data_IF_895904904388
#
_entry.id   IF_895904904388
#
_cell.length_a   1.000
_cell.length_b   1.000
_cell.length_c   1.000
_cell.angle_alpha   90.00
_cell.angle_beta   90.00
_cell.angle_gamma   90.00
#
_symmetry.space_group_name_H-M   'P 1'
#
loop_
_entity.id
_entity.type
_entity.pdbx_description
1 polymer ?
#
# COMPACT_ATOMS: atom_id res chain seq x y z
N UNK A 1 -20.91 -13.86 -10.41
CA UNK A 1 -20.16 -12.72 -9.96
C UNK A 1 -20.84 -11.53 -11.31
N UNK A 2 -21.39 -10.47 -11.03
CA UNK A 2 -21.22 -9.06 -11.54
C UNK A 2 -19.47 -9.34 -12.17
N UNK A 3 -19.09 -8.43 -12.78
CA UNK A 3 -17.93 -8.17 -13.08
C UNK A 3 -17.20 -7.09 -13.04
N UNK A 4 -16.47 -6.87 -12.23
CA UNK A 4 -15.53 -5.39 -12.09
C UNK A 4 -15.41 -5.00 -12.68
N UNK A 5 -16.13 -3.85 -12.93
CA UNK A 5 -16.02 -2.43 -14.19
C UNK A 5 -14.29 -2.50 -13.64
N UNK A 6 -13.24 -1.82 -14.80
CA UNK A 6 -11.86 -1.04 -15.34
C UNK A 6 -11.94 0.21 -13.72
N UNK A 7 -12.87 0.48 -13.77
CA UNK A 7 -12.87 1.76 -12.77
C UNK A 7 -13.10 1.38 -10.66
N UNK A 8 -13.71 0.08 -10.63
CA UNK A 8 -13.60 -0.69 -8.96
C UNK A 8 -12.61 -1.01 -9.34
N UNK A 9 -11.99 -1.67 -10.44
CA UNK A 9 -10.48 -2.45 -10.51
C UNK A 9 -9.49 -1.68 -9.92
N UNK A 10 -9.61 -0.67 -10.31
CA UNK A 10 -8.74 0.65 -9.91
C UNK A 10 -8.92 0.89 -8.44
N UNK A 11 -10.01 1.04 -8.11
CA UNK A 11 -10.27 1.58 -6.15
C UNK A 11 -10.15 0.49 -5.75
N UNK A 12 -9.93 -0.82 -5.90
CA UNK A 12 -9.50 -1.75 -4.81
C UNK A 12 -7.85 -2.22 -5.39
N UNK A 13 -7.34 -2.08 -6.35
CA UNK A 13 -6.16 -2.19 -6.71
C UNK A 13 -5.01 -1.17 -5.96
N UNK A 14 -5.63 0.65 -5.58
CA UNK A 14 -4.96 0.91 -4.84
C UNK A 14 -5.12 0.69 -3.45
N UNK A 15 -6.30 0.41 -2.87
CA UNK A 15 -6.65 0.11 -1.57
C UNK A 15 -5.69 -1.09 -1.25
N UNK A 16 -5.11 -2.32 -2.13
CA UNK A 16 -4.83 -3.08 -1.79
C UNK A 16 -2.63 -2.54 -1.61
N UNK A 17 -2.72 -2.11 -2.40
CA UNK A 17 -1.28 -1.21 -2.46
C UNK A 17 -0.91 0.18 -1.52
N UNK A 18 -1.72 1.31 -1.13
CA UNK A 18 -1.45 2.17 -0.49
C UNK A 18 -2.56 1.90 0.85
N UNK A 19 -3.55 1.14 1.12
CA UNK A 19 -4.25 1.74 2.05
C UNK A 19 -5.05 2.10 2.43
N UNK A 20 -5.11 3.17 1.32
CA UNK A 20 -6.46 4.68 1.57
C UNK A 20 -6.74 4.98 -0.42
N UNK A 21 -7.55 5.23 -0.11
CA UNK A 21 -8.60 5.91 -0.96
C UNK A 21 -9.34 7.46 -1.06
N UNK A 22 -8.44 8.45 -1.76
CA UNK A 22 -8.91 9.33 -1.65
C UNK A 22 -10.19 10.12 -2.19
N UNK A 23 -11.35 10.82 -1.64
CA UNK A 23 -12.41 11.11 -2.34
C UNK A 23 -12.17 11.88 -3.43
N UNK A 24 -11.37 13.37 -2.70
CA UNK A 24 -11.42 14.80 -3.64
C UNK A 24 -11.01 14.43 -4.99
N UNK A 25 -11.42 15.16 -6.20
CA UNK A 25 -10.86 15.50 -7.39
C UNK A 25 -10.38 16.56 -7.51
N UNK A 26 -8.86 16.50 -8.05
CA UNK A 26 -8.24 17.71 -9.13
C UNK A 26 -8.07 17.73 -10.36
N UNK A 27 -7.89 18.77 -10.65
CA UNK A 27 -7.73 19.41 -11.66
C UNK A 27 -6.69 18.59 -12.75
N UNK A 28 -5.61 18.33 -11.79
CA UNK A 28 -4.60 17.46 -12.92
C UNK A 28 -4.59 15.94 -12.78
N UNK A 29 -5.65 15.69 -12.10
CA UNK A 29 -6.05 14.11 -12.32
C UNK A 29 -6.07 13.24 -13.10
N UNK A 30 -5.68 12.32 -14.10
CA UNK A 30 -6.04 11.72 -15.39
C UNK A 30 -7.49 10.47 -15.35
N UNK A 31 -7.65 11.15 -16.55
CA UNK A 31 -9.27 10.73 -16.87
C UNK A 31 -9.88 9.08 -15.95
N UNK A 32 -8.46 8.27 -15.64
CA UNK A 32 -8.22 7.09 -14.98
C UNK A 32 -8.91 7.41 -13.91
N UNK A 33 -8.25 7.85 -13.16
CA UNK A 33 -8.34 8.72 -11.58
C UNK A 33 -9.81 9.33 -11.50
N UNK A 34 -10.28 10.15 -12.48
CA UNK A 34 -11.31 10.55 -12.02
C UNK A 34 -12.88 9.42 -12.24
N UNK A 35 -12.67 8.84 -13.19
CA UNK A 35 -13.56 7.47 -12.90
C UNK A 35 -13.26 6.19 -12.18
N UNK A 36 -12.39 5.99 -12.19
CA UNK A 36 -12.34 5.58 -10.65
C UNK A 36 -13.08 6.13 -8.95
N UNK A 37 -13.06 7.01 -9.46
CA UNK A 37 -13.38 8.49 -8.11
C UNK A 37 -15.33 8.43 -8.62
N UNK A 38 -15.72 8.48 -9.69
CA UNK A 38 -17.08 8.07 -9.88
C UNK A 38 -17.38 6.43 -9.14
N UNK A 39 -16.97 6.31 -9.91
CA UNK A 39 -17.37 4.64 -9.57
C UNK A 39 -17.53 4.41 -8.39
N UNK A 40 -16.69 4.52 -6.98
CA UNK A 40 -16.91 4.60 -5.79
C UNK A 40 -17.88 5.43 -5.13
N UNK A 41 -18.04 6.97 -5.58
CA UNK A 41 -18.77 7.14 -5.14
C UNK A 41 -20.37 7.05 -5.35
N UNK A 42 -20.64 5.91 -5.86
CA UNK A 42 -21.98 5.64 -6.69
C UNK A 42 -22.68 4.54 -5.47
N UNK A 43 -23.71 4.19 -4.91
CA UNK A 43 -23.83 2.86 -4.09
C UNK A 43 -23.63 1.35 -4.83
N UNK A 44 -23.97 1.05 -6.31
CA UNK A 44 -23.72 0.40 -7.08
C UNK A 44 -22.25 -0.12 -6.83
N UNK A 45 -21.48 0.65 -7.13
CA UNK A 45 -19.72 0.63 -7.33
C UNK A 45 -19.47 0.25 -5.73
N UNK A 46 -20.05 1.55 -4.79
CA UNK A 46 -19.24 0.33 -3.03
C UNK A 46 -19.69 -0.69 -2.83
N UNK A 47 -20.64 -1.51 -2.83
CA UNK A 47 -21.85 -2.53 -3.06
C UNK A 47 -20.72 -3.58 -3.84
N UNK A 48 -20.44 -3.37 -5.01
CA UNK A 48 -19.61 -4.25 -5.79
C UNK A 48 -18.08 -4.74 -5.12
N UNK A 49 -17.14 -3.24 -4.67
CA UNK A 49 -16.23 -2.90 -4.25
C UNK A 49 -16.25 -4.17 -2.62
N UNK A 50 -17.50 -3.76 -1.95
CA UNK A 50 -17.51 -3.90 -0.68
C UNK A 50 -17.18 -5.80 -0.48
N UNK A 51 -18.42 -5.85 -1.81
CA UNK A 51 -18.95 -7.65 -1.71
C UNK A 51 -17.33 -8.44 -2.00
N UNK A 52 -16.45 -7.23 -3.03
CA UNK A 52 -15.45 -8.56 -3.47
C UNK A 52 -14.42 -8.43 -2.03
N UNK A 53 -14.36 -6.91 -1.65
CA UNK A 53 -13.53 -7.10 -0.30
C UNK A 53 -13.54 -8.44 1.00
N UNK A 54 -15.34 -8.38 1.26
CA UNK A 54 -16.02 -9.21 2.12
C UNK A 54 -15.64 -10.89 1.57
N UNK A 55 -15.91 -10.71 0.14
CA UNK A 55 -15.96 -11.96 -0.02
C UNK A 55 -14.09 -12.62 -0.03
N UNK A 56 -13.40 -11.89 0.09
CA UNK A 56 -11.70 -12.11 0.16
C UNK A 56 -10.83 -12.34 1.25
N UNK A 57 -11.93 -10.93 2.01
CA UNK A 57 -10.64 -10.93 3.22
C UNK A 57 -11.73 -10.89 4.19
N UNK A 58 -13.44 -11.47 4.53
CA UNK A 58 -14.44 -11.09 4.93
C UNK A 58 -14.12 -10.04 5.88
N UNK A 59 -13.91 -8.87 5.18
CA UNK A 59 -14.22 -7.33 6.11
C UNK A 59 -14.25 -6.69 4.87
N UNK A 60 -14.58 -5.18 5.18
CA UNK A 60 -14.90 -4.27 4.03
C UNK A 60 -13.86 -3.02 4.51
N UNK A 61 -13.38 -1.94 3.85
CA UNK A 61 -12.94 -1.33 3.84
C UNK A 61 -13.58 -0.15 4.38
N UNK A 62 -13.29 0.22 5.67
CA UNK A 62 -13.35 1.72 6.30
C UNK A 62 -13.70 2.68 5.14
N UNK A 63 -14.99 3.60 5.82
CA UNK A 63 -15.29 4.96 5.13
C UNK A 63 -15.54 5.76 5.39
N UNK A 64 -15.20 7.32 5.13
CA UNK A 64 -15.66 8.10 6.02
C UNK A 64 -15.68 9.48 5.03
N UNK A 65 -17.00 10.17 4.69
CA UNK A 65 -16.66 11.09 3.92
C UNK A 65 -15.96 10.83 2.47
N UNK A 66 -16.35 10.07 1.89
CA UNK A 66 -15.97 9.39 0.24
C UNK A 66 -14.32 9.48 0.55
N UNK A 67 -13.89 8.89 1.63
CA UNK A 67 -12.42 8.62 1.72
C UNK A 67 -12.68 7.34 2.37
N UNK A 68 -11.51 5.97 2.16
CA UNK A 68 -11.68 4.73 2.44
C UNK A 68 -10.24 4.47 2.89
N UNK A 69 -10.19 3.57 3.59
CA UNK A 69 -9.03 2.89 4.70
C UNK A 69 -9.09 1.36 4.33
N UNK A 70 -7.88 1.07 4.23
CA UNK A 70 -7.62 -1.02 4.08
C UNK A 70 -5.73 -0.77 5.07
N UNK A 71 -6.36 -0.79 6.27
CA UNK A 71 -5.05 -1.65 7.38
C UNK A 71 -4.41 -2.97 7.64
N UNK A 72 -5.40 -3.92 6.76
CA UNK A 72 -5.08 -5.21 6.43
C UNK A 72 -4.34 -5.90 6.29
N UNK A 73 -3.71 -7.29 6.51
CA UNK A 73 -2.83 -8.22 5.55
C UNK A 73 -1.55 -7.41 5.42
N UNK A 74 -1.08 -7.16 4.29
CA UNK A 74 0.41 -6.39 3.83
C UNK A 74 0.35 -5.17 4.49
N UNK A 75 -0.83 -4.68 4.69
CA UNK A 75 -1.14 -3.30 4.92
C UNK A 75 -0.64 -3.05 6.47
N UNK A 76 -0.75 -3.66 7.61
CA UNK A 76 -0.50 -4.04 9.16
C UNK A 76 0.95 -3.32 8.82
N UNK A 77 0.78 -2.09 9.77
CA UNK A 77 2.25 -1.11 10.46
C UNK A 77 2.94 -2.04 11.64
N UNK A 78 3.98 -1.87 11.66
CA UNK A 78 4.29 -2.24 12.88
C UNK A 78 4.25 -1.40 14.25
N UNK A 79 4.67 -1.81 15.44
CA UNK A 79 4.14 -0.46 16.66
C UNK A 79 5.01 0.66 16.29
N UNK A 80 6.65 0.53 15.66
CA UNK A 80 7.14 2.08 15.32
C UNK A 80 6.19 2.68 14.16
N UNK A 81 6.17 2.19 13.60
CA UNK A 81 5.02 2.77 12.29
C UNK A 81 3.85 3.38 12.47
N UNK A 82 3.01 2.97 13.42
CA UNK A 82 1.80 2.92 14.09
C UNK A 82 2.18 4.71 15.06
N UNK A 83 3.34 4.27 16.21
CA UNK A 83 3.81 5.49 16.81
C UNK A 83 4.12 7.05 15.52
N UNK A 84 5.22 6.88 15.06
CA UNK A 84 5.40 7.61 13.73
C UNK A 84 4.63 7.95 13.20
N UNK A 85 3.31 7.17 12.49
CA UNK A 85 1.99 7.61 11.98
C UNK A 85 1.31 8.65 12.85
N UNK A 86 1.09 8.41 13.93
CA UNK A 86 0.12 9.02 15.08
C UNK A 86 0.48 10.42 14.88
N UNK A 87 2.13 10.27 15.63
CA UNK A 87 3.00 11.53 15.84
C UNK A 87 2.48 12.75 14.79
N UNK A 88 2.73 11.93 13.65
CA UNK A 88 3.13 13.09 12.15
C UNK A 88 1.29 13.46 11.77
N UNK A 89 0.62 12.33 12.01
CA UNK A 89 -0.91 13.05 11.95
C UNK A 89 -1.16 14.68 12.62
N UNK A 90 -0.69 14.10 14.33
CA UNK A 90 -0.98 15.31 15.05
C UNK A 90 -0.17 16.40 14.86
N UNK A 91 1.04 16.31 14.24
CA UNK A 91 2.19 17.32 13.86
C UNK A 91 1.18 18.24 12.86
N UNK A 92 1.10 17.21 11.66
CA UNK A 92 0.46 17.76 10.10
C UNK A 92 -0.66 18.48 10.78
N UNK A 93 -1.90 17.90 11.05
CA UNK A 93 -3.08 18.71 11.52
C UNK A 93 -2.79 20.05 12.83
N UNK A 94 -1.78 19.66 13.70
CA UNK A 94 -1.85 20.97 13.84
C UNK A 94 -0.79 22.40 14.04
N UNK A 95 -0.46 21.98 11.98
CA UNK A 95 -0.19 23.19 11.26
C UNK A 95 -1.04 24.19 11.26
N UNK A 96 -0.97 25.65 10.86
CA UNK A 96 -1.81 26.40 10.20
C UNK A 96 -2.26 26.58 8.93
N UNK A 97 -1.49 25.68 7.91
CA UNK A 97 -1.73 25.11 6.92
C UNK A 97 -2.68 24.50 6.55
N UNK A 98 -3.25 22.95 7.75
CA UNK A 98 -3.67 21.91 7.70
C UNK A 98 -5.06 22.89 8.45
N UNK A 99 -5.12 23.94 8.83
CA UNK A 99 -6.15 24.78 9.65
C UNK A 99 -7.00 25.15 8.68
N UNK A 100 -6.70 25.21 7.12
CA UNK A 100 -7.54 26.28 6.13
C UNK A 100 -7.15 27.85 6.60
N UNK A 101 -6.32 28.25 7.59
CA UNK A 101 -6.21 29.66 7.80
C UNK A 101 -4.86 30.46 6.39
N UNK A 102 -4.41 29.11 5.34
CA UNK A 102 -3.86 29.23 3.99
C UNK A 102 -4.26 29.00 3.14
N UNK A 103 -4.21 29.49 1.94
CA UNK A 103 -4.89 28.81 0.67
C UNK A 103 -4.13 27.63 0.22
N UNK A 104 -2.97 27.95 0.45
CA UNK A 104 -1.88 26.67 0.13
C UNK A 104 -1.32 26.05 1.33
N UNK A 105 -1.70 24.50 1.39
CA UNK A 105 -1.38 23.57 2.22
C UNK A 105 -0.18 23.26 2.30
N UNK A 106 0.73 23.87 1.92
CA UNK A 106 2.21 23.54 2.25
C UNK A 106 2.85 23.74 3.84
N UNK A 107 3.32 23.10 4.21
CA UNK A 107 4.51 22.60 4.92
C UNK A 107 5.73 22.21 5.23
N UNK A 108 6.65 23.01 6.24
CA UNK A 108 8.05 22.65 6.38
C UNK A 108 8.51 21.32 6.86
N UNK A 109 8.88 20.30 6.14
CA UNK A 109 9.10 18.76 6.64
C UNK A 109 9.70 18.73 7.70
N UNK A 110 10.70 19.70 8.25
CA UNK A 110 11.87 19.36 9.48
C UNK A 110 11.12 19.75 10.63
N UNK A 111 10.67 20.96 10.79
CA UNK A 111 9.65 20.79 11.92
C UNK A 111 8.98 19.38 11.98
N UNK A 112 7.97 18.87 11.30
CA UNK A 112 7.34 18.06 11.46
C UNK A 112 8.36 16.95 12.03
N UNK A 113 9.40 16.52 10.87
CA UNK A 113 10.36 15.45 11.43
C UNK A 113 10.43 15.66 13.55
N UNK A 114 11.15 16.60 13.64
CA UNK A 114 11.81 17.31 14.58
C UNK A 114 10.59 17.10 15.95
N UNK A 115 9.45 17.14 16.01
CA UNK A 115 8.33 17.22 16.45
C UNK A 115 7.91 15.87 16.90
N UNK A 116 7.91 14.50 15.88
CA UNK A 116 8.15 12.96 15.41
C UNK A 116 8.88 12.36 16.43
N UNK A 117 9.83 13.26 15.99
CA UNK A 117 11.26 12.19 16.63
C UNK A 117 11.44 12.46 18.43
N UNK A 118 10.71 13.64 18.68
CA UNK A 118 10.47 13.66 19.99
C UNK A 118 9.73 12.46 20.70
N UNK A 119 8.74 12.02 20.03
CA UNK A 119 7.68 10.47 20.72
C UNK A 119 8.59 9.90 20.40
N UNK A 120 8.68 9.08 19.47
CA UNK A 120 9.79 8.25 18.93
C UNK A 120 11.24 7.88 19.46
N UNK A 121 11.26 6.99 20.61
CA UNK A 121 11.95 6.63 21.44
C UNK A 121 13.18 5.98 20.36
N UNK A 122 14.27 5.89 20.21
CA UNK A 122 15.20 5.01 19.92
C UNK A 122 15.35 5.37 18.05
N UNK A 123 14.65 6.38 17.10
CA UNK A 123 14.65 6.69 16.06
C UNK A 123 15.21 7.63 15.69
N UNK A 124 16.38 7.99 14.77
CA UNK A 124 16.43 9.18 14.86
C UNK A 124 15.85 10.21 13.50
N UNK A 125 16.49 11.19 13.45
CA UNK A 125 15.55 12.19 12.17
C UNK A 125 15.35 11.75 11.27
N UNK A 126 16.90 10.88 10.45
CA UNK A 126 16.98 9.79 9.62
C UNK A 126 15.95 8.89 9.25
N UNK A 127 15.67 8.21 10.07
CA UNK A 127 14.90 7.24 10.22
C UNK A 127 13.54 7.48 10.40
N UNK A 128 13.05 8.60 11.25
CA UNK A 128 11.51 9.16 10.86
C UNK A 128 11.37 9.69 9.99
N UNK A 129 12.35 10.55 9.24
CA UNK A 129 11.89 10.93 8.00
C UNK A 129 11.89 10.11 6.73
N UNK A 130 12.62 9.30 6.93
CA UNK A 130 12.38 8.21 6.03
C UNK A 130 11.08 7.02 6.42
N UNK A 131 10.63 6.99 7.51
CA UNK A 131 9.74 6.61 7.60
C UNK A 131 8.17 7.43 7.76
N UNK A 132 8.19 8.35 7.74
CA UNK A 132 7.33 9.55 7.02
C UNK A 132 6.92 9.87 5.80
N UNK A 133 8.43 9.70 4.69
CA UNK A 133 8.00 9.38 3.19
C UNK A 133 7.46 7.97 2.71
N UNK A 134 7.95 6.66 3.81
CA UNK A 134 7.74 5.42 3.31
C UNK A 134 6.13 5.50 3.14
N UNK A 135 5.44 5.94 4.54
CA UNK A 135 3.90 5.68 4.99
C UNK A 135 3.32 6.71 4.30
N UNK A 136 3.77 8.38 4.05
CA UNK A 136 2.72 9.40 3.96
C UNK A 136 2.67 10.00 2.60
N UNK A 137 3.88 9.95 1.93
CA UNK A 137 4.72 10.05 0.45
C UNK A 137 4.30 9.21 -0.27
N UNK A 138 5.06 8.21 -0.11
CA UNK A 138 5.41 6.58 -1.30
C UNK A 138 3.85 5.94 -0.78
N UNK A 139 3.28 5.37 0.20
CA UNK A 139 1.79 4.69 0.54
C UNK A 139 0.71 5.40 0.13
N UNK A 140 0.25 6.26 1.53
CA UNK A 140 -0.59 6.95 1.36
C UNK A 140 -0.87 7.86 0.59
N UNK A 141 0.27 8.48 0.36
CA UNK A 141 0.16 9.32 -0.77
C UNK A 141 -0.68 10.83 -0.38
N UNK A 142 -0.34 10.98 1.33
CA UNK A 142 -1.30 12.09 1.93
C UNK A 142 -0.29 13.63 1.87
N UNK A 143 1.11 13.28 1.71
CA UNK A 143 1.97 15.03 1.39
C UNK A 143 2.65 14.39 0.03
N UNK A 144 3.00 15.39 -0.63
CA UNK A 144 3.99 15.38 -1.64
C UNK A 144 4.60 16.63 -1.78
N UNK A 145 6.11 15.55 -2.12
CA UNK A 145 7.20 16.79 -2.23
C UNK A 145 7.28 17.80 -2.68
N UNK A 146 6.84 18.83 -2.10
CA UNK A 146 7.64 20.22 -2.88
C UNK A 146 8.56 20.76 -2.83
N UNK A 147 9.49 21.11 -3.96
CA UNK A 147 10.72 21.39 -3.90
C UNK A 147 10.37 22.86 -4.66
N UNK A 148 10.33 24.47 -3.56
CA UNK A 148 9.86 25.65 -3.97
C UNK A 148 11.62 26.01 -4.05
N UNK A 149 11.54 26.19 -5.56
CA UNK A 149 12.81 26.89 -6.60
C UNK A 149 12.33 28.47 -5.95
N UNK A 150 14.02 28.58 -5.78
CA UNK A 150 13.53 30.19 -5.20
C UNK A 150 14.39 30.58 -6.33
N UNK A 151 13.87 31.40 -7.26
CA UNK A 151 14.06 32.04 -8.64
C UNK A 151 15.20 32.77 -8.32
N UNK A 152 15.42 33.51 -6.96
CA UNK A 152 16.62 34.23 -7.07
C UNK A 152 17.98 34.05 -6.32
N UNK A 153 17.49 32.67 -5.85
CA UNK A 153 19.18 31.72 -5.24
C UNK A 153 19.86 31.24 -6.31
N UNK A 154 21.01 32.75 -6.54
CA UNK A 154 22.24 31.92 -7.19
C UNK A 154 23.71 30.77 -6.44
N UNK A 155 22.98 30.53 -5.39
CA UNK A 155 24.10 29.72 -4.24
C UNK A 155 23.87 28.22 -4.33
N UNK A 156 25.01 27.64 -4.90
CA UNK A 156 25.40 25.92 -4.59
C UNK A 156 25.15 25.43 -3.82
N UNK A 157 24.97 25.87 -2.54
CA UNK A 157 24.78 25.59 -0.74
C UNK A 157 23.83 26.22 0.33
N UNK A 158 22.65 26.26 -0.65
CA UNK A 158 21.87 26.39 0.48
C UNK A 158 20.88 24.92 0.67
N UNK A 159 21.12 24.54 2.47
CA UNK A 159 20.09 23.97 3.02
C UNK A 159 18.81 24.04 2.22
N UNK A 160 18.78 22.77 0.99
CA UNK A 160 17.23 22.46 0.83
C UNK A 160 16.33 22.37 2.07
N UNK A 161 15.23 23.35 1.86
CA UNK A 161 14.53 23.04 3.01
C UNK A 161 13.19 22.44 2.19
N UNK A 162 13.03 20.98 2.56
CA UNK A 162 11.81 20.15 1.78
C UNK A 162 10.84 20.29 2.42
N UNK A 163 10.01 20.52 1.41
CA UNK A 163 8.16 21.39 1.77
C UNK A 163 7.40 19.39 1.57
N UNK A 164 6.01 19.66 2.27
CA UNK A 164 5.44 18.89 1.56
C UNK A 164 4.36 19.83 1.20
N UNK A 165 3.62 19.37 0.27
CA UNK A 165 1.81 19.93 0.15
C UNK A 165 0.90 18.29 0.56
N UNK A 166 0.04 18.94 1.26
CA UNK A 166 -0.70 18.35 1.97
C UNK A 166 -2.37 18.06 1.34
N UNK A 167 -2.41 17.06 1.51
CA UNK A 167 -3.34 16.39 0.51
C UNK A 167 -4.88 16.84 1.26
N UNK A 168 -6.06 17.74 0.29
CA UNK A 168 -7.06 17.70 0.67
C UNK A 168 -7.84 17.04 1.88
N UNK A 169 -7.30 15.86 1.48
CA UNK A 169 -8.33 14.71 2.20
C UNK A 169 -7.47 14.49 3.32
N UNK A 170 -6.85 15.01 3.99
CA UNK A 170 -5.63 14.72 4.94
C UNK A 170 -6.33 14.49 6.16
N UNK A 171 -7.24 15.31 6.47
CA UNK A 171 -8.11 15.28 7.94
C UNK A 171 -9.20 14.21 8.05
N UNK A 172 -9.80 13.80 7.08
CA UNK A 172 -10.76 13.21 7.06
C UNK A 172 -10.40 11.45 7.06
N UNK A 173 -8.93 11.22 5.95
CA UNK A 173 -7.76 10.07 6.04
C UNK A 173 -7.61 9.86 7.67
N UNK A 174 -7.27 11.07 8.11
CA UNK A 174 -6.52 10.81 9.58
C UNK A 174 -6.98 10.59 10.51
N UNK A 175 -8.43 10.66 10.70
CA UNK A 175 -9.62 10.59 11.24
C UNK A 175 -10.12 8.83 10.93
N UNK A 176 -10.00 8.30 10.13
CA UNK A 176 -10.18 6.83 9.37
C UNK A 176 -9.15 6.33 9.68
N UNK A 177 -7.50 6.16 9.33
CA UNK A 177 -6.85 5.60 10.20
C UNK A 177 -6.78 5.64 11.54
N UNK A 178 -6.84 6.32 12.51
CA UNK A 178 -6.92 6.26 13.96
C UNK A 178 -8.14 5.74 14.28
N UNK A 179 -9.39 5.63 13.67
CA UNK A 179 -10.74 4.86 14.07
C UNK A 179 -10.16 3.15 13.37
N UNK A 180 -9.35 2.75 12.41
CA UNK A 180 -9.00 2.23 12.16
C UNK A 180 -8.18 0.88 12.62
N UNK A 181 -7.04 1.72 13.73
CA UNK A 181 -6.33 0.82 14.59
C UNK A 181 -7.04 1.31 15.81
N UNK A 182 -7.93 1.82 16.01
CA UNK A 182 -9.01 1.94 17.33
C UNK A 182 -10.03 0.16 17.14
N UNK A 183 -10.59 0.58 16.34
CA UNK A 183 -11.22 -0.99 15.69
C UNK A 183 -10.22 -2.13 15.86
N UNK A 184 -9.15 -1.98 15.69
CA UNK A 184 -8.21 -3.85 15.58
C UNK A 184 -7.89 -3.47 16.82
N UNK A 185 -7.52 -2.65 18.00
CA UNK A 185 -7.37 -2.96 19.04
C UNK A 185 -8.59 -3.46 20.11
N UNK A 186 -9.80 -3.29 20.22
CA UNK A 186 -11.00 -3.02 20.42
C UNK A 186 -11.67 -5.02 20.00
N UNK A 187 -11.40 -4.99 19.09
CA UNK A 187 -12.31 -6.32 18.48
C UNK A 187 -12.11 -7.31 18.61
N UNK A 188 -12.26 -8.59 19.17
CA UNK A 188 -12.06 -9.78 18.80
C UNK A 188 -12.58 -10.05 17.31
N UNK A 189 -11.33 -10.41 16.61
CA UNK A 189 -11.34 -10.75 15.24
C UNK A 189 -13.07 -11.71 15.09
N UNK A 190 -13.87 -11.51 14.06
CA UNK A 190 -14.88 -12.10 13.52
C UNK A 190 -14.08 -13.59 12.79
N UNK A 191 -14.32 -14.81 13.18
CA UNK A 191 -14.09 -15.79 12.54
C UNK A 191 -14.00 -15.55 11.14
N UNK A 192 -12.62 -15.43 10.51
CA UNK A 192 -12.70 -15.90 9.21
C UNK A 192 -12.64 -16.93 8.67
N UNK A 193 -13.29 -17.35 7.46
CA UNK A 193 -13.15 -18.73 6.60
C UNK A 193 -11.61 -19.16 6.48
N UNK A 194 -10.99 -20.35 6.44
CA UNK A 194 -9.79 -21.00 6.01
C UNK A 194 -9.47 -20.15 4.33
N UNK A 195 -10.53 -20.13 3.60
CA UNK A 195 -10.16 -19.30 2.43
C UNK A 195 -9.95 -17.63 2.21
N UNK A 196 -10.22 -17.07 3.10
CA UNK A 196 -10.61 -15.50 3.67
C UNK A 196 -8.75 -15.57 4.49
N UNK A 197 -8.26 -17.10 5.35
CA UNK A 197 -6.82 -16.82 5.97
C UNK A 197 -6.10 -16.81 4.61
N UNK A 198 -5.90 -17.67 4.25
CA UNK A 198 -5.43 -18.13 2.82
C UNK A 198 -4.91 -17.25 1.78
N UNK A 199 -5.88 -16.38 1.81
CA UNK A 199 -6.52 -14.76 0.72
C UNK A 199 -4.58 -14.27 1.56
N UNK A 200 -5.36 -13.57 2.74
CA UNK A 200 -4.91 -12.79 3.22
C UNK A 200 -3.28 -12.94 3.34
N UNK A 201 -3.28 -14.15 3.92
CA UNK A 201 -1.83 -14.62 4.30
C UNK A 201 -0.28 -14.42 2.41
N UNK A 202 -1.73 -15.18 1.80
CA UNK A 202 -0.90 -14.90 -0.01
C UNK A 202 -0.83 -13.67 -0.09
N UNK A 203 -1.67 -12.43 -0.01
CA UNK A 203 -1.26 -10.98 0.01
C UNK A 203 0.03 -10.34 0.74
N UNK A 204 -0.18 -10.74 2.17
CA UNK A 204 0.86 -10.45 2.94
C UNK A 204 2.67 -10.94 2.86
N UNK A 205 2.60 -12.42 2.44
CA UNK A 205 3.94 -12.88 1.99
C UNK A 205 4.11 -13.61 0.81
N UNK A 206 3.17 -13.31 -0.30
CA UNK A 206 3.02 -13.40 -1.53
C UNK A 206 3.41 -14.93 -2.09
N UNK A 207 4.29 -15.84 -0.96
CA UNK A 207 4.73 -17.01 -0.89
C UNK A 207 3.80 -18.39 -0.17
N UNK A 208 3.28 -19.39 0.12
CA UNK A 208 2.74 -20.17 0.55
C UNK A 208 3.22 -21.32 0.34
N UNK A 209 4.02 -22.17 1.28
CA UNK A 209 4.62 -23.87 1.37
C UNK A 209 3.93 -24.57 2.37
N UNK A 210 4.27 -25.69 1.77
CA UNK A 210 3.64 -27.11 2.68
C UNK A 210 3.81 -27.23 4.30
N UNK A 211 4.99 -26.04 4.48
CA UNK A 211 5.13 -25.96 6.21
C UNK A 211 4.26 -25.23 6.76
N UNK A 212 3.39 -24.68 6.03
CA UNK A 212 2.16 -23.50 6.78
C UNK A 212 0.75 -24.63 7.27
N UNK A 213 1.20 -25.73 7.04
CA UNK A 213 0.37 -27.12 7.15
C UNK A 213 -0.94 -26.67 6.95
N UNK A 214 -2.26 -26.29 8.24
CA UNK A 214 -4.06 -26.01 7.65
C UNK A 214 -3.79 -24.59 6.56
N UNK A 215 -2.83 -24.29 6.29
CA UNK A 215 -3.34 -23.11 5.27
C UNK A 215 -2.88 -23.52 3.72
N UNK A 216 -1.84 -24.37 3.94
CA UNK A 216 -1.33 -25.58 2.52
C UNK A 216 -2.84 -26.31 2.19
N UNK A 217 -3.19 -27.08 3.07
CA UNK A 217 -4.28 -27.87 3.01
C UNK A 217 -5.79 -27.47 2.28
N UNK A 218 -5.68 -26.30 3.37
CA UNK A 218 -6.83 -25.16 2.77
C UNK A 218 -7.00 -25.17 1.19
N UNK A 219 -5.64 -24.40 1.00
CA UNK A 219 -5.09 -23.88 -0.49
C UNK A 219 -5.51 -25.17 -1.18
N UNK A 220 -5.35 -26.19 -0.90
CA UNK A 220 -5.31 -27.63 -2.26
C UNK A 220 -6.54 -27.75 -2.21
N UNK A 221 -7.22 -27.61 -1.00
CA UNK A 221 -9.02 -28.10 -0.96
C UNK A 221 -9.79 -27.31 -1.89
N UNK A 222 -9.10 -25.92 -2.09
CA UNK A 222 -10.39 -24.86 -2.45
C UNK A 222 -9.59 -23.64 -3.46
N UNK A 223 -8.44 -24.74 -3.95
CA UNK A 223 -7.52 -23.88 -5.14
C UNK A 223 -8.30 -22.96 -6.47
N UNK A 224 -9.62 -23.55 -6.69
CA UNK A 224 -9.98 -22.39 -7.84
C UNK A 224 -10.95 -21.80 -7.22
N UNK A 225 -11.36 -21.82 -6.34
CA UNK A 225 -12.14 -20.58 -5.36
C UNK A 225 -11.59 -19.45 -5.13
N UNK A 226 -10.25 -19.62 -4.57
CA UNK A 226 -8.73 -19.13 -4.61
C UNK A 226 -8.85 -18.46 -5.60
N UNK A 227 -8.27 -18.71 -7.06
CA UNK A 227 -7.91 -18.43 -8.06
C UNK A 227 -9.05 -17.39 -8.39
N UNK A 228 -9.98 -17.94 -8.65
CA UNK A 228 -11.24 -17.60 -8.91
C UNK A 228 -11.52 -15.73 -8.51
N UNK A 229 -11.07 -15.47 -7.11
CA UNK A 229 -11.29 -14.52 -6.26
C UNK A 229 -10.43 -12.91 -7.22
N UNK A 230 -9.11 -13.42 -7.40
CA UNK A 230 -7.91 -13.08 -7.73
C UNK A 230 -8.52 -12.69 -9.16
N UNK A 231 -8.46 -13.48 -9.64
CA UNK A 231 -9.05 -13.15 -11.42
C UNK A 231 -9.47 -11.91 -11.93
N UNK A 232 -10.31 -11.21 -11.11
CA UNK A 232 -11.44 -10.13 -11.86
C UNK A 232 -10.32 -8.98 -11.64
N UNK A 233 -9.19 -8.90 -10.78
CA UNK A 233 -8.60 -7.25 -10.92
C UNK A 233 -7.39 -8.06 -11.78
N UNK A 234 -7.42 -8.78 -12.47
CA UNK A 234 -6.06 -8.66 -13.72
C UNK A 234 -4.86 -8.83 -13.29
N UNK A 235 -4.69 -7.84 -11.93
CA UNK A 235 -3.60 -7.98 -11.48
C UNK A 235 -3.02 -8.89 -10.43
N UNK A 236 -3.34 -9.88 -10.02
CA UNK A 236 -3.20 -10.98 -8.96
C UNK A 236 -3.02 -12.15 -10.03
N UNK A 237 -2.14 -13.14 -9.89
CA UNK A 237 -1.69 -14.40 -10.66
C UNK A 237 -1.49 -15.41 -9.50
N UNK A 238 -2.54 -16.78 -8.74
CA UNK A 238 -2.25 -17.38 -8.00
C UNK A 238 -1.44 -18.50 -9.20
N UNK A 239 -0.40 -18.58 -8.73
CA UNK A 239 0.46 -19.80 -9.29
C UNK A 239 0.64 -20.98 -8.28
N UNK A 240 0.46 -21.83 -8.25
CA UNK A 240 0.19 -23.71 -7.52
C UNK A 240 0.98 -24.68 -7.78
N UNK A 241 2.03 -24.60 -7.35
CA UNK A 241 3.13 -26.10 -7.96
C UNK A 241 2.89 -27.27 -6.83
N UNK A 242 3.86 -28.58 -6.48
CA UNK A 242 3.29 -29.20 -6.02
C UNK A 242 3.75 -29.08 -4.72
N UNK A 243 4.63 -28.53 -3.97
CA UNK A 243 4.71 -28.23 -2.90
C UNK A 243 5.02 -26.52 -2.51
N UNK A 244 4.52 -25.50 -3.22
CA UNK A 244 4.33 -24.01 -3.24
C UNK A 244 3.46 -23.46 -3.40
N UNK A 245 2.76 -22.21 -3.50
CA UNK A 245 1.98 -21.09 -4.01
C UNK A 245 2.44 -19.72 -3.61
N UNK A 246 1.95 -19.36 -5.00
CA UNK A 246 2.91 -17.69 -5.07
C UNK A 246 1.66 -17.35 -5.73
N UNK A 247 1.59 -15.66 -4.91
CA UNK A 247 0.46 -14.78 -5.17
C UNK A 247 1.63 -13.80 -6.47
N UNK A 248 1.54 -14.00 -7.44
CA UNK A 248 2.09 -13.41 -8.71
C UNK A 248 1.41 -11.60 -8.93
N UNK A 249 2.27 -10.77 -8.83
CA UNK A 249 1.70 -9.53 -8.88
C UNK A 249 2.55 -8.91 -10.62
N UNK A 250 1.38 -8.57 -11.41
CA UNK A 250 1.59 -8.10 -12.74
C UNK A 250 2.43 -6.55 -12.71
N UNK A 251 2.34 -6.17 -11.51
CA UNK A 251 2.90 -4.56 -11.72
C UNK A 251 4.39 -4.73 -11.19
N UNK A 252 4.56 -5.48 -10.37
CA UNK A 252 6.10 -5.71 -10.14
C UNK A 252 6.80 -5.24 -11.11
N UNK A 253 7.62 -4.27 -10.92
CA UNK A 253 8.47 -3.84 -12.24
C UNK A 253 9.53 -4.61 -12.65
N UNK A 254 9.17 -5.09 -14.06
CA UNK A 254 10.57 -6.33 -14.45
C UNK A 254 11.83 -5.41 -13.78
N UNK A 255 12.24 -6.14 -13.13
CA UNK A 255 14.09 -6.16 -12.78
C UNK A 255 14.62 -6.04 -13.77
N UNK A 256 15.13 -4.36 -14.03
CA UNK A 256 15.60 -4.25 -15.49
C UNK A 256 17.03 -3.67 -14.97
N UNK A 257 17.47 -4.66 -13.83
CA UNK A 257 18.75 -4.82 -13.58
C UNK A 257 19.57 -5.56 -14.34
N UNK A 258 20.81 -5.25 -14.88
CA UNK A 258 21.33 -6.24 -16.18
C UNK A 258 22.01 -7.36 -15.17
N UNK A 259 22.14 -7.38 -13.97
CA UNK A 259 22.36 -8.13 -13.07
C UNK A 259 21.41 -9.81 -13.13
N UNK A 260 20.12 -9.19 -12.97
CA UNK A 260 19.01 -9.93 -12.94
C UNK A 260 19.02 -10.92 -14.42
N UNK A 261 19.44 -10.33 -15.41
CA UNK A 261 19.58 -10.77 -16.81
C UNK A 261 20.69 -12.12 -16.80
N UNK A 262 21.81 -11.31 -15.78
CA UNK A 262 22.94 -12.29 -16.42
C UNK A 262 22.76 -13.62 -15.28
N UNK A 263 22.12 -13.12 -14.33
CA UNK A 263 21.68 -14.52 -13.11
C UNK A 263 20.52 -15.38 -13.38
N UNK A 264 19.93 -14.77 -14.43
CA UNK A 264 18.85 -15.64 -15.17
C UNK A 264 19.58 -16.35 -16.57
N UNK A 265 20.28 -15.79 -17.23
CA UNK A 265 20.96 -16.45 -18.42
C UNK A 265 21.70 -17.57 -17.54
N UNK A 266 22.32 -17.39 -16.40
CA UNK A 266 23.61 -18.19 -16.20
C UNK A 266 22.89 -18.86 -15.30
N UNK A 267 21.64 -19.09 -14.53
CA UNK A 267 20.47 -20.10 -14.01
C UNK A 267 19.84 -21.34 -15.19
N UNK A 268 19.96 -20.17 -16.82
CA UNK A 268 19.38 -21.06 -17.73
C UNK A 268 20.68 -22.50 -18.26
N UNK A 269 21.71 -21.61 -18.59
CA UNK A 269 23.23 -21.85 -18.95
C UNK A 269 23.66 -23.20 -17.77
N UNK A 270 23.00 -23.27 -16.41
CA UNK A 270 23.63 -24.44 -15.42
C UNK A 270 22.41 -25.42 -15.36
N UNK A 271 21.37 -25.37 -16.12
CA UNK A 271 19.94 -26.22 -16.73
C UNK A 271 20.59 -27.07 -17.53
N UNK A 272 21.39 -26.43 -18.34
CA UNK A 272 22.19 -27.65 -19.63
C UNK A 272 22.96 -28.13 -19.25
N UNK A 273 23.48 -28.11 -18.28
CA UNK A 273 24.96 -28.81 -17.47
C UNK A 273 26.10 -28.28 -17.84
N UNK A 274 27.27 -27.89 -17.02
CA UNK A 274 28.56 -27.39 -17.44
C UNK A 274 29.49 -28.27 -18.65
N UNK A 275 29.92 -27.75 -19.34
CA UNK A 275 30.92 -28.73 -20.09
C UNK A 275 32.08 -29.47 -19.09
N UNK A 276 32.33 -30.18 -19.16
CA UNK A 276 33.27 -31.40 -18.37
C UNK A 276 34.67 -30.18 -18.26
N UNK A 277 34.69 -29.81 -19.33
CA UNK A 277 35.85 -28.92 -19.60
C UNK A 277 35.98 -27.95 -18.96
N UNK A 278 34.95 -26.89 -17.73
CA UNK A 278 35.23 -26.85 -16.81
C UNK A 278 35.38 -27.48 -15.38
N UNK A 279 35.30 -28.48 -15.45
CA UNK A 279 36.19 -29.37 -14.40
C UNK A 279 37.09 -29.18 -14.00
N UNK A 280 38.24 -28.64 -14.00
CA UNK A 280 39.63 -28.51 -14.09
C UNK A 280 39.54 -30.05 -12.88
N UNK A 281 40.16 -30.79 -13.84
CA UNK A 281 41.14 -31.84 -12.55
C UNK A 281 42.82 -31.11 -12.61
#
# INVERSE_FOLDING_TARGET
MAKLTKAERAVIEQLLTHGVFTGTKTDDMKASALAARDAYQKPEGQRRINGWFNQVFGRVPMSFQDNWVWLMGPNQLSSDEITVLLATLKAVINTPAAQNVEADRVIEAHPIITSVQTVTNGLSDKQVGKLIDELFVQRFQLLVPDNLVDPKSSATNQVVNEYWDVSVDFVEIAQLLVQAMQTSLTTASEPISMQQQVNAYLLKHRYLDKNEGGLWEALLQQKKQISAVWQPLQRFYLEVGDNYAALLDADRRQLSSRQYFVALAVARSLKSGLPEDLLGT
#
